data_IF_098355990379
#
_entry.id   IF_098355990379
#
_cell.length_a   1.000
_cell.length_b   1.000
_cell.length_c   1.000
_cell.angle_alpha   90.00
_cell.angle_beta   90.00
_cell.angle_gamma   90.00
#
_symmetry.space_group_name_H-M   'P 1'
#
loop_
_entity.id
_entity.type
_entity.pdbx_description
1 polymer ?
#
# COMPACT_ATOMS: atom_id res chain seq x y z
N UNK A 1 -20.06 -9.50 -0.73
CA UNK A 1 -19.61 -8.71 -0.48
C UNK A 1 -17.68 -8.69 -0.34
N UNK A 2 -17.10 -8.45 -1.35
CA UNK A 2 -15.71 -8.65 -0.91
C UNK A 2 -14.98 -7.57 -1.08
N UNK A 3 -14.88 -6.53 0.20
CA UNK A 3 -14.22 -5.31 0.45
C UNK A 3 -12.67 -5.80 0.80
N UNK A 4 -12.36 -7.00 0.18
CA UNK A 4 -11.06 -7.17 0.11
C UNK A 4 -10.17 -6.93 -0.44
N UNK A 5 -8.94 -6.58 -0.54
CA UNK A 5 -7.89 -6.01 -1.51
C UNK A 5 -7.12 -7.61 -1.53
N UNK A 6 -6.89 -7.90 -2.97
CA UNK A 6 -5.75 -9.15 -2.66
C UNK A 6 -4.54 -8.58 -3.58
N UNK A 7 -3.05 -8.47 -2.21
CA UNK A 7 -2.01 -8.01 -2.88
C UNK A 7 -1.57 -8.70 -3.09
N UNK A 8 -0.81 -9.03 -4.68
CA UNK A 8 -0.04 -9.55 -5.30
C UNK A 8 1.44 -9.44 -4.30
N UNK A 9 2.03 -10.55 -4.00
CA UNK A 9 3.24 -10.40 -3.28
C UNK A 9 4.21 -10.37 -4.14
N UNK A 10 3.94 -10.94 -5.28
CA UNK A 10 5.32 -11.21 -6.14
C UNK A 10 5.17 -9.62 -6.76
N UNK A 11 4.20 -8.55 -6.82
CA UNK A 11 4.66 -7.76 -7.18
C UNK A 11 4.90 -6.44 -6.46
N UNK A 12 5.76 -7.00 -5.29
CA UNK A 12 5.70 -5.60 -4.61
C UNK A 12 6.90 -5.27 -4.48
N UNK A 13 7.15 -3.98 -4.77
CA UNK A 13 8.44 -3.47 -5.03
C UNK A 13 8.87 -2.50 -4.14
N UNK A 14 10.01 -2.60 -3.25
CA UNK A 14 10.62 -1.09 -2.10
C UNK A 14 11.21 -0.70 -3.56
N UNK A 15 10.65 1.21 -3.50
CA UNK A 15 11.08 1.81 -4.20
C UNK A 15 12.01 3.15 -3.68
N UNK A 16 13.69 2.73 -3.48
CA UNK A 16 13.90 3.56 -2.90
C UNK A 16 13.76 4.97 -3.44
N UNK A 17 14.21 5.40 -4.55
CA UNK A 17 14.18 6.38 -4.73
C UNK A 17 13.40 7.17 -4.58
N UNK A 18 11.62 6.86 -4.84
CA UNK A 18 10.36 7.48 -4.24
C UNK A 18 10.40 7.01 -2.81
N UNK A 19 11.41 6.74 -1.91
CA UNK A 19 10.89 6.35 -0.62
C UNK A 19 9.18 5.77 -0.41
N UNK A 20 8.90 4.78 -1.43
CA UNK A 20 7.68 3.80 -1.13
C UNK A 20 7.53 2.48 -1.68
N UNK A 21 6.74 1.96 -1.17
CA UNK A 21 6.90 0.44 -1.79
C UNK A 21 5.39 0.34 -2.41
N UNK A 22 5.85 -0.51 -3.89
CA UNK A 22 4.48 -0.43 -4.64
C UNK A 22 4.43 -1.79 -4.93
N UNK A 23 3.05 -1.81 -5.27
CA UNK A 23 2.27 -3.30 -5.12
C UNK A 23 0.80 -3.18 -6.25
N UNK A 24 0.71 -4.32 -6.73
CA UNK A 24 -0.35 -4.36 -7.72
C UNK A 24 -1.27 -5.10 -6.41
N UNK A 25 -2.69 -4.94 -6.56
CA UNK A 25 -4.06 -5.46 -5.62
C UNK A 25 -4.99 -5.31 -6.79
N UNK A 26 -6.28 -6.48 -6.45
CA UNK A 26 -7.00 -6.62 -7.51
C UNK A 26 -8.20 -6.83 -6.39
N UNK A 27 -9.40 -6.36 -6.76
CA UNK A 27 -10.43 -5.89 -6.18
C UNK A 27 -11.33 -6.43 -7.41
N UNK A 28 -12.50 -7.68 -6.93
CA UNK A 28 -13.48 -7.96 -8.23
C UNK A 28 -13.16 -8.49 -9.55
N UNK A 29 -11.79 -8.60 -9.34
CA UNK A 29 -11.04 -9.42 -10.79
C UNK A 29 -10.27 -7.61 -11.51
N UNK A 30 -10.33 -6.49 -11.01
CA UNK A 30 -9.84 -5.55 -11.29
C UNK A 30 -8.48 -5.30 -10.92
N UNK A 31 -7.40 -4.87 -11.57
CA UNK A 31 -6.33 -4.84 -10.98
C UNK A 31 -5.86 -3.04 -11.00
N UNK A 32 -5.52 -3.25 -9.63
CA UNK A 32 -4.90 -1.37 -9.56
C UNK A 32 -3.36 -1.65 -9.26
N UNK A 33 -2.87 -0.41 -9.59
CA UNK A 33 -1.35 -0.32 -9.15
C UNK A 33 -1.40 1.04 -7.69
N UNK A 34 -1.02 0.09 -6.72
CA UNK A 34 -0.64 1.31 -5.68
C UNK A 34 1.02 1.33 -4.70
N UNK A 35 0.83 2.30 -4.06
CA UNK A 35 2.12 2.92 -3.64
C UNK A 35 2.09 3.50 -1.89
N UNK A 36 2.77 2.73 -1.57
CA UNK A 36 2.72 2.80 0.30
C UNK A 36 3.74 3.87 0.26
N UNK A 37 3.41 4.84 0.94
CA UNK A 37 4.73 5.45 1.10
C UNK A 37 5.75 5.06 2.35
N UNK A 38 6.91 5.74 2.75
CA UNK A 38 7.47 5.10 3.70
C UNK A 38 7.29 5.66 4.92
N UNK A 39 6.51 7.35 5.40
CA UNK A 39 5.86 7.62 6.11
C UNK A 39 4.54 7.26 6.46
N UNK A 40 4.15 6.56 6.20
CA UNK A 40 2.89 5.32 6.41
C UNK A 40 3.49 4.25 6.99
N UNK A 41 4.51 3.30 6.72
CA UNK A 41 5.34 2.57 7.65
C UNK A 41 5.58 3.17 8.37
N UNK A 42 6.35 4.03 8.49
CA UNK A 42 6.65 4.06 9.81
C UNK A 42 5.49 4.75 10.92
N UNK A 43 4.31 5.30 10.15
CA UNK A 43 3.53 5.76 11.24
C UNK A 43 3.11 4.25 11.63
N UNK A 44 2.91 3.02 11.12
CA UNK A 44 2.26 2.05 11.09
C UNK A 44 3.25 1.03 11.76
N UNK A 45 4.31 1.23 12.02
CA UNK A 45 5.43 0.38 12.91
C UNK A 45 6.49 0.94 13.50
N UNK A 46 6.26 2.78 13.65
CA UNK A 46 6.85 3.14 14.93
C UNK A 46 8.35 3.38 14.66
N UNK A 47 9.30 3.30 13.41
CA UNK A 47 10.35 2.97 12.92
C UNK A 47 10.58 3.39 11.59
N UNK A 48 11.15 4.50 11.02
CA UNK A 48 11.40 4.64 9.47
C UNK A 48 12.06 3.29 8.50
N UNK A 49 11.78 3.02 7.73
CA UNK A 49 12.55 1.73 6.91
C UNK A 49 13.88 2.07 6.66
N UNK A 50 14.66 0.82 6.39
CA UNK A 50 15.88 1.30 6.57
C UNK A 50 16.41 -0.15 5.68
N UNK A 51 15.82 -0.44 4.91
CA UNK A 51 16.56 -0.93 3.69
C UNK A 51 15.34 -2.60 3.74
N UNK A 52 14.50 -2.40 4.57
CA UNK A 52 13.38 -3.15 5.07
C UNK A 52 11.83 -3.18 5.10
N UNK A 53 11.56 -2.38 3.66
CA UNK A 53 10.83 -1.67 4.01
C UNK A 53 9.51 -2.57 3.22
N UNK A 54 9.74 -3.76 2.77
CA UNK A 54 9.12 -4.82 1.92
C UNK A 54 8.37 -5.52 3.18
N UNK A 55 9.57 -5.82 4.06
CA UNK A 55 9.41 -6.88 4.99
C UNK A 55 7.89 -5.86 5.85
N UNK A 56 8.36 -4.64 6.40
CA UNK A 56 7.66 -3.97 7.03
C UNK A 56 6.27 -4.23 6.52
N UNK A 57 5.91 -3.76 5.07
CA UNK A 57 4.64 -3.93 4.43
C UNK A 57 4.06 -5.28 4.58
N UNK A 58 4.63 -6.00 4.84
CA UNK A 58 4.07 -7.80 5.22
C UNK A 58 3.87 -7.57 6.65
N UNK A 59 4.40 -7.28 7.44
CA UNK A 59 4.16 -7.30 8.80
C UNK A 59 2.71 -6.17 9.01
N UNK A 60 2.24 -5.56 8.28
CA UNK A 60 1.20 -4.34 8.09
C UNK A 60 0.38 -4.80 7.05
N UNK A 61 0.62 -5.75 6.72
CA UNK A 61 -0.58 -5.49 5.11
C UNK A 61 -1.92 -5.49 5.54
N UNK A 62 -3.19 -5.95 6.72
CA UNK A 62 -3.81 -6.04 7.00
C UNK A 62 -4.68 -4.21 6.61
N UNK A 63 -3.13 -3.70 7.99
CA UNK A 63 -3.88 -2.14 7.77
C UNK A 63 -3.76 -1.19 6.27
N UNK A 64 -2.77 -1.92 6.08
CA UNK A 64 -2.16 -1.42 4.33
C UNK A 64 -3.49 -1.61 3.60
N UNK A 65 -4.02 -2.95 3.29
CA UNK A 65 -4.43 -3.19 2.55
C UNK A 65 -5.84 -2.20 3.14
N UNK A 66 -6.48 -1.80 4.63
CA UNK A 66 -7.69 -0.83 4.72
C UNK A 66 -7.32 0.31 3.90
N UNK A 67 -5.87 0.95 4.66
CA UNK A 67 -5.59 2.17 3.82
C UNK A 67 -6.04 2.13 2.45
N UNK A 68 -5.35 1.18 1.79
CA UNK A 68 -5.46 0.95 -0.14
C UNK A 68 -6.71 1.05 -0.31
N UNK A 69 -8.05 0.55 0.05
CA UNK A 69 -9.61 0.78 -0.26
C UNK A 69 -9.46 2.07 0.35
N UNK A 70 -9.51 2.52 1.02
CA UNK A 70 -9.34 3.96 1.61
C UNK A 70 -9.07 5.09 0.10
N UNK A 71 -7.96 4.86 -0.26
CA UNK A 71 -7.10 5.46 -1.10
C UNK A 71 -7.49 5.27 -2.45
N UNK A 72 -8.52 4.23 -3.10
CA UNK A 72 -8.80 3.67 -4.14
C UNK A 72 -10.16 4.65 -4.18
N UNK A 73 -11.00 4.73 -3.22
CA UNK A 73 -12.13 4.93 -2.92
C UNK A 73 -12.04 6.47 -3.70
N UNK A 74 -11.39 7.39 -2.81
CA UNK A 74 -10.71 8.57 -3.39
C UNK A 74 -10.32 8.79 -4.55
N UNK A 75 -9.51 8.38 -4.89
CA UNK A 75 -8.58 8.54 -6.10
C UNK A 75 -8.75 7.33 -6.93
N UNK A 76 -10.16 7.07 -7.09
CA UNK A 76 -9.86 5.66 -8.18
C UNK A 76 -9.83 5.52 -9.84
N UNK A 77 -9.25 6.66 -10.10
CA UNK A 77 -8.83 7.43 -11.95
C UNK A 77 -7.39 7.24 -12.03
N UNK A 78 -6.74 7.47 -11.01
CA UNK A 78 -5.06 7.29 -11.00
C UNK A 78 -4.55 6.45 -11.64
N UNK A 79 -3.48 6.28 -12.27
CA UNK A 79 -2.73 5.30 -12.48
C UNK A 79 -1.85 4.76 -11.42
N UNK A 80 -1.57 5.59 -10.68
CA UNK A 80 -1.06 4.88 -9.38
C UNK A 80 -1.51 5.61 -8.33
N UNK A 81 -2.31 5.12 -7.18
CA UNK A 81 -2.93 5.48 -6.14
C UNK A 81 -1.85 5.04 -5.16
N UNK A 82 -1.62 6.49 -4.42
CA UNK A 82 -0.69 6.88 -3.29
C UNK A 82 -1.40 6.47 -2.03
N UNK A 83 -0.99 5.74 -1.50
CA UNK A 83 -1.81 5.59 0.18
C UNK A 83 -0.75 6.60 0.63
N UNK A 84 -1.51 7.38 1.82
CA UNK A 84 -0.80 8.25 2.60
C UNK A 84 -1.16 8.17 3.78
N UNK A 85 -0.87 8.76 5.06
CA UNK A 85 -0.89 8.68 6.44
C UNK A 85 -2.52 9.15 6.62
N UNK A 86 -2.63 9.92 5.73
CA UNK A 86 -4.55 10.36 5.57
C UNK A 86 -5.78 9.04 5.99
N UNK A 87 -5.04 7.99 4.78
CA UNK A 87 -5.67 7.02 4.92
C UNK A 87 -5.77 5.78 5.55
N UNK A 88 -5.14 6.04 7.10
CA UNK A 88 -5.17 4.98 7.86
C UNK A 88 -6.09 5.54 9.01
N UNK A 89 -6.40 6.86 8.86
CA UNK A 89 -8.00 6.79 9.77
C UNK A 89 -9.47 6.08 9.10
#
# INVERSE_FOLDING_TARGET
MADRLDIDKASIFDNLDEQQVEFTGEIDGDEYQFAVQYNVLEALSGDAPEGDAAETFGRFVDPISDAALAALARDDDQPIIVISENDLE
#
